data_IF_394255936254
#
_entry.id   IF_394255936254
#
_cell.length_a   1.000
_cell.length_b   1.000
_cell.length_c   1.000
_cell.angle_alpha   90.00
_cell.angle_beta   90.00
_cell.angle_gamma   90.00
#
_symmetry.space_group_name_H-M   'P 1'
#
loop_
_entity.id
_entity.type
_entity.pdbx_description
1 polymer ?
#
# COMPACT_ATOMS: atom_id res chain seq x y z
N UNK A 1 -11.03 9.27 -13.18
CA UNK A 1 -9.54 8.78 -12.41
C UNK A 1 -8.94 7.86 -12.36
N UNK A 2 -9.41 6.89 -12.61
CA UNK A 2 -8.34 5.41 -12.06
C UNK A 2 -8.86 5.07 -13.48
N UNK A 3 -8.30 4.99 -14.58
CA UNK A 3 -8.78 4.72 -16.04
C UNK A 3 -8.32 3.30 -16.36
N UNK A 4 -6.81 2.63 -16.03
CA UNK A 4 -6.65 1.34 -16.48
C UNK A 4 -5.60 0.85 -14.72
N UNK A 5 -6.72 -0.30 -14.66
CA UNK A 5 -6.28 -0.77 -13.59
C UNK A 5 -4.75 -2.16 -13.90
N UNK A 6 -3.64 -1.84 -13.97
CA UNK A 6 -3.04 -3.16 -13.97
C UNK A 6 -3.12 -3.90 -12.77
N UNK A 7 -2.46 -5.39 -13.52
CA UNK A 7 -2.49 -6.61 -12.87
C UNK A 7 -1.94 -6.48 -11.52
N UNK A 8 -3.53 -7.11 -10.36
CA UNK A 8 -2.43 -7.15 -9.32
C UNK A 8 -2.12 -8.55 -9.31
N UNK A 9 -0.49 -8.82 -8.64
CA UNK A 9 -0.33 -10.29 -8.63
C UNK A 9 0.16 -10.38 -7.49
N UNK A 10 -0.55 -11.74 -7.13
CA UNK A 10 0.15 -12.39 -5.85
C UNK A 10 0.54 -13.55 -6.11
N UNK A 11 2.17 -13.62 -4.94
CA UNK A 11 3.67 -14.73 -4.98
C UNK A 11 4.26 -14.74 -6.44
N UNK A 12 4.99 -13.47 -6.41
CA UNK A 12 6.47 -13.07 -7.05
C UNK A 12 7.16 -14.31 -5.69
N UNK A 13 8.55 -14.34 -6.61
CA UNK A 13 9.69 -15.50 -5.93
C UNK A 13 9.89 -14.34 -4.75
N UNK A 14 9.70 -14.51 -3.30
CA UNK A 14 10.56 -13.60 -2.73
C UNK A 14 12.17 -13.81 -2.58
N UNK A 15 12.51 -14.61 -3.05
CA UNK A 15 14.21 -15.01 -2.24
C UNK A 15 14.73 -14.15 -3.84
N UNK A 16 14.16 -13.67 -4.46
CA UNK A 16 15.03 -12.99 -5.96
C UNK A 16 15.49 -11.62 -5.11
N UNK A 17 17.07 -11.46 -5.62
CA UNK A 17 17.50 -9.70 -5.83
C UNK A 17 16.24 -9.27 -6.31
N UNK A 18 16.00 -8.12 -6.03
CA UNK A 18 15.40 -7.25 -6.64
C UNK A 18 13.69 -7.63 -6.84
N UNK A 19 13.48 -8.42 -5.58
CA UNK A 19 11.98 -8.72 -5.90
C UNK A 19 10.92 -7.76 -5.81
N UNK A 20 11.03 -6.92 -5.24
CA UNK A 20 10.15 -5.57 -5.65
C UNK A 20 9.84 -5.16 -7.36
N UNK A 21 11.29 -4.56 -7.57
CA UNK A 21 11.29 -3.93 -8.59
C UNK A 21 10.55 -5.73 -9.90
N UNK A 22 11.10 -6.43 -9.73
CA UNK A 22 10.47 -7.78 -10.75
C UNK A 22 8.64 -7.66 -10.13
N UNK A 23 8.14 -7.52 -8.93
CA UNK A 23 6.68 -7.24 -9.03
C UNK A 23 6.17 -6.14 -9.67
N UNK A 24 6.64 -5.21 -9.57
CA UNK A 24 6.38 -3.68 -10.24
C UNK A 24 6.51 -3.84 -11.96
N UNK A 25 7.46 -4.73 -12.35
CA UNK A 25 7.94 -5.16 -13.31
C UNK A 25 6.59 -5.73 -14.63
N UNK A 26 6.23 -7.07 -13.75
CA UNK A 26 5.06 -7.70 -14.09
C UNK A 26 4.10 -6.65 -14.52
N UNK A 27 3.41 -5.94 -13.78
CA UNK A 27 2.13 -5.07 -13.25
C UNK A 27 2.53 -4.40 -14.54
N UNK A 28 3.99 -3.39 -14.75
CA UNK A 28 3.57 -2.48 -15.70
C UNK A 28 3.50 -2.87 -16.74
N UNK A 29 4.20 -4.20 -17.28
CA UNK A 29 4.10 -4.10 -18.51
C UNK A 29 2.36 -3.80 -19.58
N UNK A 30 1.67 -3.94 -19.17
CA UNK A 30 0.68 -4.03 -19.24
C UNK A 30 0.00 -2.54 -19.46
N UNK A 31 0.38 -1.77 -18.79
CA UNK A 31 -0.12 -1.05 -18.35
C UNK A 31 0.77 0.15 -19.25
N UNK A 32 1.85 0.05 -19.09
CA UNK A 32 2.67 0.93 -20.35
C UNK A 32 2.71 0.07 -21.92
N UNK A 33 1.82 -0.75 -22.18
CA UNK A 33 1.97 -1.18 -24.07
C UNK A 33 1.12 0.01 -24.12
N UNK A 34 0.19 1.19 -23.96
CA UNK A 34 -0.14 2.61 -24.41
C UNK A 34 0.91 3.29 -24.77
N UNK A 35 0.34 4.15 -25.38
CA UNK A 35 0.80 5.94 -25.20
C UNK A 35 0.14 7.00 -24.85
N UNK A 36 0.60 6.18 -23.54
CA UNK A 36 0.06 7.19 -22.56
C UNK A 36 1.59 7.71 -21.95
N UNK A 37 1.21 9.11 -21.64
CA UNK A 37 2.22 10.37 -21.38
C UNK A 37 1.99 10.32 -19.75
N UNK A 38 2.53 10.24 -18.83
CA UNK A 38 2.73 10.58 -17.20
C UNK A 38 3.40 11.25 -16.87
N UNK A 39 3.13 12.63 -16.39
CA UNK A 39 3.66 13.59 -15.75
C UNK A 39 4.55 13.30 -14.53
N UNK A 40 4.15 12.16 -13.72
CA UNK A 40 4.60 11.72 -12.34
C UNK A 40 4.46 10.23 -12.26
N UNK A 41 5.22 9.68 -11.51
CA UNK A 41 5.97 8.13 -11.48
C UNK A 41 5.73 8.30 -9.55
N UNK A 42 4.13 7.75 -8.91
CA UNK A 42 4.41 7.68 -8.12
C UNK A 42 4.62 6.33 -7.45
N UNK A 43 5.98 6.04 -6.66
CA UNK A 43 5.82 4.71 -6.07
C UNK A 43 6.08 4.38 -4.83
N UNK A 44 5.27 3.02 -3.79
CA UNK A 44 5.56 2.94 -2.66
C UNK A 44 5.69 1.57 -2.53
N UNK A 45 6.63 1.05 -1.39
CA UNK A 45 6.95 0.40 -0.72
C UNK A 45 6.97 0.22 0.75
N UNK A 46 6.96 -0.89 1.18
CA UNK A 46 7.51 -0.67 2.81
C UNK A 46 8.87 -2.07 3.13
N UNK A 47 9.07 -2.27 1.70
CA UNK A 47 10.16 -3.61 1.76
C UNK A 47 11.04 -3.33 0.69
N UNK A 48 11.89 -1.70 0.44
CA UNK A 48 12.26 -1.83 -0.88
C UNK A 48 13.49 -2.68 -0.59
N UNK A 49 13.79 -2.68 -2.09
CA UNK A 49 14.93 -3.56 -2.19
C UNK A 49 16.66 -3.00 -2.39
N UNK A 50 16.14 -1.66 -2.17
CA UNK A 50 17.50 -0.76 -2.08
C UNK A 50 16.76 0.71 -1.53
N UNK A 51 17.55 1.06 -0.81
CA UNK A 51 17.42 2.56 -0.42
C UNK A 51 17.52 3.53 -1.49
N UNK A 52 18.55 4.04 -2.56
CA UNK A 52 18.79 4.18 -3.22
C UNK A 52 19.98 3.51 -4.53
N UNK A 53 19.45 3.30 -5.78
CA UNK A 53 18.40 3.68 -6.15
C UNK A 53 17.12 3.28 -5.83
N UNK A 54 15.87 4.17 -5.49
CA UNK A 54 14.80 3.87 -5.38
C UNK A 54 14.20 2.96 -5.75
N UNK A 55 12.83 2.52 -5.81
CA UNK A 55 11.87 1.76 -6.60
C UNK A 55 11.81 2.48 -7.90
N UNK A 56 11.09 3.66 -7.48
CA UNK A 56 10.15 4.53 -8.81
C UNK A 56 11.50 4.87 -9.53
N UNK A 57 12.94 5.08 -8.96
CA UNK A 57 14.03 5.62 -9.87
C UNK A 57 14.16 4.22 -10.62
N UNK A 58 14.24 2.93 -10.42
CA UNK A 58 14.72 1.86 -11.19
C UNK A 58 13.28 1.25 -12.05
N UNK A 59 12.60 1.98 -11.66
CA UNK A 59 11.32 1.61 -12.83
C UNK A 59 11.39 2.86 -13.79
N UNK A 60 11.91 3.99 -13.67
CA UNK A 60 11.24 5.00 -14.27
C UNK A 60 13.00 5.06 -15.63
N UNK A 61 14.09 4.18 -14.69
CA UNK A 61 14.83 4.02 -15.39
C UNK A 61 14.99 2.65 -16.61
N UNK A 62 14.43 1.59 -16.26
CA UNK A 62 13.70 0.46 -17.12
C UNK A 62 12.96 0.98 -18.02
N UNK A 63 11.89 1.70 -18.22
CA UNK A 63 10.82 2.27 -18.61
C UNK A 63 11.32 3.16 -19.43
N UNK A 64 12.56 3.94 -19.51
CA UNK A 64 13.20 5.33 -19.49
C UNK A 64 12.31 6.10 -20.71
N UNK A 65 12.39 4.98 -22.11
CA UNK A 65 11.34 5.85 -23.37
C UNK A 65 10.10 5.90 -23.05
N UNK A 66 9.02 5.93 -22.00
CA UNK A 66 8.05 6.09 -21.47
C UNK A 66 7.66 6.83 -20.50
N UNK A 67 8.74 6.46 -19.23
CA UNK A 67 8.26 7.90 -17.86
C UNK A 67 9.89 8.75 -18.39
N UNK A 68 10.91 8.67 -18.89
CA UNK A 68 12.32 9.51 -18.79
C UNK A 68 11.62 10.91 -18.52
N UNK A 69 10.59 11.44 -18.76
CA UNK A 69 10.28 12.65 -18.75
C UNK A 69 9.64 13.08 -17.02
N UNK A 70 9.19 11.66 -16.52
CA UNK A 70 7.83 11.53 -15.64
C UNK A 70 9.19 12.19 -14.19
N UNK A 71 8.22 13.18 -13.55
CA UNK A 71 8.44 13.34 -12.03
C UNK A 71 8.14 11.93 -10.92
N UNK A 72 9.27 11.68 -10.67
CA UNK A 72 9.10 10.25 -9.94
C UNK A 72 9.41 10.46 -8.32
N UNK A 73 8.52 10.41 -7.92
CA UNK A 73 8.24 10.38 -6.09
C UNK A 73 7.93 9.08 -5.67
N UNK A 74 9.26 8.66 -4.78
CA UNK A 74 8.83 7.58 -3.93
C UNK A 74 8.30 7.52 -2.30
N UNK A 75 7.30 7.01 -1.66
CA UNK A 75 6.83 6.97 -0.96
C UNK A 75 6.99 6.03 0.38
N UNK A 76 7.66 6.24 1.30
CA UNK A 76 7.87 5.26 2.15
C UNK A 76 6.87 5.21 3.41
N UNK A 77 5.77 5.03 3.62
CA UNK A 77 5.11 4.69 5.03
C UNK A 77 4.33 3.52 5.05
N UNK A 78 4.77 2.72 5.71
CA UNK A 78 4.88 1.56 5.78
C UNK A 78 3.25 0.67 5.08
N UNK A 79 2.58 -0.05 6.01
CA UNK A 79 0.99 -0.19 5.05
C UNK A 79 0.79 0.79 4.64
N UNK A 80 0.65 2.00 5.27
CA UNK A 80 -0.11 3.40 4.28
C UNK A 80 0.32 3.87 3.31
N UNK A 81 1.76 3.36 2.71
CA UNK A 81 2.10 4.15 1.50
C UNK A 81 1.05 4.14 0.90
N UNK A 82 0.64 2.92 0.16
CA UNK A 82 -0.32 2.81 -0.79
C UNK A 82 -1.46 3.50 -1.14
N UNK A 83 -2.05 3.89 -0.09
CA UNK A 83 -3.25 5.02 0.23
C UNK A 83 -2.77 6.74 -0.07
N UNK A 84 -1.57 6.56 0.70
CA UNK A 84 -1.07 7.77 0.50
C UNK A 84 -0.38 8.18 -0.82
N UNK A 85 0.13 7.51 -2.18
CA UNK A 85 0.34 7.29 -2.88
C UNK A 85 -0.87 7.54 -4.04
N UNK A 86 -2.01 6.54 -3.24
CA UNK A 86 -3.49 7.36 -3.95
C UNK A 86 -3.90 8.55 -4.13
N UNK A 87 -3.79 8.86 -2.87
CA UNK A 87 -4.56 10.28 -2.40
C UNK A 87 -3.77 11.31 -2.93
N UNK A 88 -2.54 11.13 -2.78
CA UNK A 88 -1.27 12.07 -3.56
C UNK A 88 -1.24 12.30 -5.14
N UNK A 89 -1.53 11.09 -5.78
CA UNK A 89 -1.62 11.27 -7.60
C UNK A 89 -3.33 11.55 -7.74
N UNK A 90 -4.57 11.35 -7.03
CA UNK A 90 -5.91 12.07 -6.90
C UNK A 90 -5.42 13.67 -7.15
N UNK A 91 -4.80 14.33 -6.23
CA UNK A 91 -4.52 15.62 -5.96
C UNK A 91 -3.72 16.05 -6.63
N UNK A 92 -2.32 15.82 -7.30
CA UNK A 92 -1.70 15.79 -8.03
C UNK A 92 -2.30 15.92 -9.62
N UNK A 93 -3.18 14.89 -10.19
CA UNK A 93 -3.78 14.95 -11.41
C UNK A 93 -4.70 15.89 -11.18
N UNK A 94 -5.10 16.31 -9.96
CA UNK A 94 -6.82 17.37 -10.11
C UNK A 94 -6.15 18.66 -10.44
N UNK A 95 -5.17 19.33 -9.69
CA UNK A 95 -4.01 20.20 -9.20
C UNK A 95 -3.43 20.39 -10.66
N UNK A 96 -2.66 19.70 -12.08
CA UNK A 96 -2.39 19.87 -12.75
C UNK A 96 -2.63 19.15 -13.93
N UNK A 97 -3.90 19.23 -13.70
CA UNK A 97 -4.74 17.92 -15.15
C UNK A 97 -3.90 17.27 -16.11
N UNK A 98 -3.49 16.23 -15.46
CA UNK A 98 -2.02 15.51 -16.38
C UNK A 98 -2.61 14.28 -15.54
N UNK A 99 -2.04 12.79 -16.40
CA UNK A 99 -1.71 11.61 -15.98
C UNK A 99 -0.67 11.31 -15.07
N UNK A 100 -1.22 10.18 -14.11
CA UNK A 100 -0.06 10.06 -13.05
C UNK A 100 0.03 8.31 -12.77
N UNK A 101 1.29 8.14 -12.61
CA UNK A 101 1.29 6.14 -13.10
C UNK A 101 1.50 6.32 -11.46
N UNK A 102 0.34 5.20 -10.81
CA UNK A 102 0.94 4.87 -9.35
C UNK A 102 1.26 3.14 -9.24
N UNK A 103 2.35 3.54 -8.62
CA UNK A 103 2.89 1.97 -8.49
C UNK A 103 3.26 1.63 -6.99
N UNK A 104 2.61 0.35 -6.61
CA UNK A 104 2.73 -0.09 -4.92
C UNK A 104 3.16 -1.35 -5.12
N UNK A 105 4.11 -1.99 -4.49
CA UNK A 105 4.71 -2.85 -4.61
C UNK A 105 5.29 -3.42 -3.14
N UNK A 106 5.25 -4.61 -2.42
CA UNK A 106 5.65 -5.12 -1.55
C UNK A 106 6.10 -6.64 -1.89
N UNK A 107 7.14 -7.23 -1.21
CA UNK A 107 7.69 -7.97 -0.99
C UNK A 107 8.00 -8.78 0.15
N UNK A 108 6.38 -8.16 1.20
CA UNK A 108 6.27 -8.66 2.26
C UNK A 108 6.57 -9.73 3.64
N UNK A 109 6.89 -10.72 2.41
CA UNK A 109 7.55 -12.14 3.00
C UNK A 109 9.31 -12.02 3.47
N UNK A 110 9.25 -11.24 2.50
CA UNK A 110 10.47 -10.54 3.18
C UNK A 110 11.30 -10.22 4.29
N UNK A 111 9.99 -9.30 4.83
CA UNK A 111 10.70 -8.61 5.99
C UNK A 111 9.77 -9.57 7.32
N UNK A 112 9.16 -10.59 6.75
CA UNK A 112 8.05 -11.47 7.55
C UNK A 112 9.40 -12.47 7.94
N UNK A 113 9.80 -13.20 7.25
CA UNK A 113 10.95 -14.60 7.05
C UNK A 113 11.70 -14.86 8.15
N UNK A 114 12.33 -13.89 9.27
CA UNK A 114 12.15 -14.31 10.39
C UNK A 114 11.62 -14.56 11.79
N UNK A 115 9.97 -14.53 11.28
CA UNK A 115 9.48 -14.88 11.77
C UNK A 115 8.26 -15.71 11.72
N UNK A 116 8.86 -17.09 12.07
CA UNK A 116 7.70 -18.80 11.38
C UNK A 116 6.88 -18.10 11.47
N UNK A 117 6.01 -18.14 12.16
CA UNK A 117 4.45 -17.92 12.94
C UNK A 117 3.62 -17.01 11.91
N UNK A 118 4.50 -16.22 11.95
CA UNK A 118 3.52 -14.67 10.51
C UNK A 118 4.22 -15.14 8.70
N UNK A 119 4.98 -15.89 9.00
CA UNK A 119 5.27 -16.07 7.53
C UNK A 119 4.39 -15.94 6.12
N UNK A 120 3.44 -17.32 6.89
CA UNK A 120 2.01 -17.48 5.84
C UNK A 120 1.09 -16.38 5.66
N UNK A 121 0.92 -15.43 6.88
CA UNK A 121 0.06 -14.23 7.18
C UNK A 121 0.26 -13.18 6.05
N UNK A 122 1.99 -13.18 6.01
CA UNK A 122 2.06 -12.36 4.91
C UNK A 122 2.49 -12.45 3.16
N UNK A 123 2.45 -11.87 2.35
CA UNK A 123 2.72 -12.31 0.50
C UNK A 123 2.99 -11.01 0.23
N UNK A 124 3.57 -11.69 -0.89
CA UNK A 124 3.89 -10.74 -1.77
C UNK A 124 2.88 -10.04 -2.47
N UNK A 125 2.80 -8.34 -2.98
CA UNK A 125 1.88 -8.21 -3.80
C UNK A 125 1.85 -6.87 -4.74
N UNK A 126 1.09 -6.84 -5.36
CA UNK A 126 1.94 -5.54 -6.23
C UNK A 126 0.30 -5.06 -6.97
N UNK A 127 -0.04 -3.38 -7.16
CA UNK A 127 -0.73 -2.96 -7.88
C UNK A 127 -0.02 -1.57 -8.29
N UNK A 128 -0.98 -1.51 -9.52
CA UNK A 128 -0.44 -0.54 -10.35
C UNK A 128 -2.29 -0.09 -10.83
N UNK A 129 -2.02 1.38 -11.41
CA UNK A 129 -3.13 1.78 -11.74
C UNK A 129 -2.54 3.26 -12.15
N UNK A 130 -3.49 4.06 -12.98
CA UNK A 130 -3.37 5.09 -14.21
C UNK A 130 -4.38 5.92 -13.39
N UNK A 131 -3.90 7.07 -12.54
CA UNK A 131 -4.52 7.94 -12.31
C UNK A 131 -4.78 9.35 -13.35
N UNK A 132 -5.94 9.61 -13.79
CA UNK A 132 -6.04 9.87 -15.20
C UNK A 132 -7.00 11.13 -14.98
N UNK A 133 -6.88 12.26 -15.35
CA UNK A 133 -7.71 13.86 -15.49
C UNK A 133 -8.73 13.78 -16.40
N UNK A 134 -10.21 13.57 -16.12
CA UNK A 134 -11.30 12.77 -16.77
C UNK A 134 -12.62 13.86 -16.39
N UNK A 135 -13.47 14.27 -17.43
CA UNK A 135 -14.68 14.63 -17.04
C UNK A 135 -15.82 13.73 -16.03
N UNK A 136 -15.09 12.55 -15.98
CA UNK A 136 -15.96 11.36 -15.43
C UNK A 136 -16.24 11.55 -13.76
N UNK A 137 -17.15 11.40 -13.51
CA UNK A 137 -17.51 10.75 -12.11
C UNK A 137 -16.44 10.63 -10.61
N UNK A 138 -15.26 10.06 -11.44
CA UNK A 138 -14.45 9.41 -10.44
C UNK A 138 -13.48 10.22 -9.79
N UNK A 139 -13.54 10.50 -8.19
CA UNK A 139 -12.87 11.83 -7.78
C UNK A 139 -12.60 11.33 -6.50
N UNK A 140 -11.51 12.17 -5.74
CA UNK A 140 -11.09 12.18 -4.52
C UNK A 140 -12.03 12.60 -3.39
N UNK A 141 -12.95 12.53 -2.52
CA UNK A 141 -13.95 13.18 -2.07
C UNK A 141 -13.26 14.35 -0.72
N UNK A 142 -12.87 13.11 0.30
CA UNK A 142 -12.21 13.79 1.11
C UNK A 142 -11.23 12.92 1.64
N UNK A 143 -10.17 13.15 2.01
CA UNK A 143 -9.15 12.14 2.72
C UNK A 143 -8.58 12.96 4.36
N UNK A 144 -8.41 11.91 5.17
CA UNK A 144 -7.68 12.44 6.69
C UNK A 144 -6.55 11.48 6.76
N UNK A 145 -5.56 11.58 7.76
CA UNK A 145 -4.76 11.03 8.38
C UNK A 145 -4.53 11.27 9.77
N UNK A 146 -4.20 10.59 10.70
CA UNK A 146 -3.88 10.59 11.97
C UNK A 146 -3.02 9.34 12.42
N UNK A 147 -1.82 10.01 13.26
CA UNK A 147 -0.55 9.40 13.65
C UNK A 147 -1.27 9.44 15.29
N UNK A 148 -1.10 8.45 15.56
CA UNK A 148 -1.26 8.13 17.71
C UNK A 148 0.35 8.02 18.16
N UNK A 149 0.60 8.89 19.08
CA UNK A 149 1.94 8.83 19.42
C UNK A 149 2.24 7.47 19.93
N UNK A 150 0.86 7.06 20.72
CA UNK A 150 1.86 5.79 21.92
C UNK A 150 1.27 4.64 21.20
N UNK A 151 0.87 4.58 19.76
CA UNK A 151 0.93 3.54 19.09
C UNK A 151 2.40 3.57 17.95
N UNK A 152 3.24 4.04 17.97
CA UNK A 152 4.07 4.51 17.50
C UNK A 152 5.15 3.19 16.72
N UNK A 153 5.25 2.71 17.92
CA UNK A 153 5.95 1.31 17.67
C UNK A 153 5.01 0.05 17.37
N UNK A 154 4.16 0.14 17.26
CA UNK A 154 2.92 -1.28 17.31
C UNK A 154 3.45 -2.00 15.62
N UNK A 155 3.79 -1.46 14.67
CA UNK A 155 4.46 -2.37 13.84
C UNK A 155 5.71 -1.65 13.38
N UNK A 156 6.95 -1.60 13.20
CA UNK A 156 7.93 -1.29 13.08
C UNK A 156 8.89 -2.02 11.80
N UNK A 157 9.65 -2.15 10.67
CA UNK A 157 9.84 -3.00 10.22
C UNK A 157 11.61 -1.97 10.26
N UNK A 158 12.34 -2.42 10.60
CA UNK A 158 13.76 -2.00 10.92
C UNK A 158 14.84 -2.48 9.99
N UNK A 159 15.80 -1.88 9.88
CA UNK A 159 17.43 -2.61 9.22
C UNK A 159 18.32 -3.52 10.13
N UNK A 160 17.99 -4.63 9.97
CA UNK A 160 18.32 -6.05 10.92
C UNK A 160 17.58 -6.13 12.18
N UNK A 161 18.10 -7.28 12.66
CA UNK A 161 17.17 -8.08 13.30
C UNK A 161 17.32 -6.90 14.95
N UNK A 162 18.64 -6.45 14.84
CA UNK A 162 18.82 -5.90 16.22
C UNK A 162 19.83 -4.40 16.02
N UNK A 163 19.20 -3.36 15.73
CA UNK A 163 20.26 -1.76 15.52
C UNK A 163 21.27 -2.04 16.24
N UNK A 164 21.79 -2.59 16.68
CA UNK A 164 22.93 -2.43 17.61
C UNK A 164 23.90 -2.98 17.00
N UNK A 165 23.87 -4.16 16.11
CA UNK A 165 24.47 -5.24 15.22
C UNK A 165 25.14 -4.84 14.37
N UNK A 166 24.20 -3.80 13.18
CA UNK A 166 24.32 -3.37 12.05
C UNK A 166 25.77 -2.92 12.12
N UNK A 167 26.20 -2.19 13.13
CA UNK A 167 27.37 -1.43 12.97
C UNK A 167 28.62 -2.09 12.86
N UNK A 168 28.79 -3.27 12.83
CA UNK A 168 30.74 -3.89 12.86
C UNK A 168 30.91 -5.01 12.66
N UNK A 169 29.44 -6.23 12.25
CA UNK A 169 29.95 -7.33 12.08
C UNK A 169 29.54 -8.27 10.55
N UNK A 170 28.17 -7.56 10.17
CA UNK A 170 27.64 -7.62 9.50
C UNK A 170 27.34 -6.97 7.92
N UNK A 171 28.45 -6.33 7.75
CA UNK A 171 28.52 -5.58 6.18
C UNK A 171 28.79 -6.13 5.26
N UNK A 172 29.25 -7.16 5.34
CA UNK A 172 30.08 -8.25 4.53
C UNK A 172 28.54 -8.89 3.87
N UNK A 173 27.80 -9.13 4.69
CA UNK A 173 26.84 -10.00 4.70
C UNK A 173 25.36 -9.42 3.58
N UNK A 174 24.96 -7.95 4.19
CA UNK A 174 24.52 -6.77 4.13
C UNK A 174 24.79 -6.50 2.28
N UNK A 175 26.33 -6.43 1.92
CA UNK A 175 26.49 -6.36 0.78
C UNK A 175 25.89 -7.81 -0.52
N UNK A 176 25.39 -8.49 0.47
CA UNK A 176 24.89 -9.88 -0.08
C UNK A 176 23.50 -10.13 -0.48
N UNK A 177 22.85 -9.50 0.33
CA UNK A 177 21.44 -9.43 0.99
C UNK A 177 20.66 -8.37 1.65
N UNK A 178 20.67 -7.06 1.46
CA UNK A 178 20.26 -6.13 2.74
C UNK A 178 18.57 -6.36 3.48
N UNK A 179 18.08 -7.08 2.48
CA UNK A 179 16.59 -7.35 3.10
C UNK A 179 16.83 -8.54 3.97
N UNK A 180 17.66 -9.35 4.33
CA UNK A 180 17.69 -10.46 5.29
C UNK A 180 17.84 -9.95 6.47
N UNK A 181 18.26 -8.20 6.65
CA UNK A 181 17.91 -7.80 7.64
C UNK A 181 16.80 -6.87 8.02
N UNK A 182 15.91 -7.54 6.90
CA UNK A 182 14.90 -6.22 7.39
C UNK A 182 14.38 -7.38 8.75
N UNK A 183 13.66 -6.65 9.79
CA UNK A 183 12.96 -6.71 11.13
C UNK A 183 11.52 -6.49 10.98
N UNK A 184 10.42 -7.41 10.63
CA UNK A 184 9.13 -6.78 10.54
C UNK A 184 9.15 -7.10 12.45
N UNK A 185 8.84 -6.27 13.27
CA UNK A 185 8.40 -6.31 14.49
C UNK A 185 7.00 -5.81 15.11
N UNK A 186 5.84 -6.49 15.52
CA UNK A 186 4.27 -6.22 15.58
C UNK A 186 4.45 -6.48 17.88
N UNK A 187 4.06 -5.11 17.85
CA UNK A 187 3.41 -5.72 19.81
C UNK A 187 1.99 -6.06 19.38
N UNK A 188 1.44 -6.53 19.62
CA UNK A 188 0.23 -7.58 20.04
C UNK A 188 -0.89 -6.76 20.73
N UNK A 189 -0.62 -6.05 21.88
CA UNK A 189 -0.97 -5.08 22.91
C UNK A 189 -1.60 -3.96 22.09
N UNK A 190 -0.51 -3.61 21.25
CA UNK A 190 -0.45 -1.98 20.55
C UNK A 190 -1.24 -2.21 19.75
N UNK A 191 -1.61 -3.60 18.76
CA UNK A 191 -1.97 -4.02 17.52
C UNK A 191 -3.85 -3.64 18.16
N UNK A 192 -4.04 -4.85 19.21
CA UNK A 192 -5.44 -4.40 19.76
C UNK A 192 -6.20 -2.85 19.88
N UNK A 193 -5.27 -1.78 20.66
CA UNK A 193 -5.29 -0.42 20.97
C UNK A 193 -5.39 0.03 19.49
N UNK A 194 -4.88 -0.57 18.42
CA UNK A 194 -4.97 0.60 16.81
C UNK A 194 -6.60 0.24 16.24
N UNK A 195 -6.88 -0.84 16.46
CA UNK A 195 -8.05 -1.36 15.95
C UNK A 195 -9.21 -0.66 16.78
N UNK A 196 -8.98 -0.27 18.02
CA UNK A 196 -10.19 0.36 18.79
C UNK A 196 -10.22 2.22 17.90
N UNK A 197 -9.07 2.29 17.58
CA UNK A 197 -8.84 3.46 17.00
C UNK A 197 -8.99 3.67 16.09
N UNK A 198 -8.96 2.44 15.11
CA UNK A 198 -9.62 2.39 13.52
C UNK A 198 -11.18 3.06 13.64
N UNK A 199 -11.96 2.09 14.44
CA UNK A 199 -13.19 2.46 14.22
C UNK A 199 -13.90 3.98 15.15
N UNK A 200 -12.85 4.83 16.04
CA UNK A 200 -12.84 5.92 16.55
C UNK A 200 -12.71 7.05 15.05
N UNK A 201 -11.43 6.83 14.34
CA UNK A 201 -11.15 7.52 12.80
C UNK A 201 -12.15 7.08 12.20
N UNK A 202 -12.73 6.07 11.74
CA UNK A 202 -14.29 5.81 11.16
C UNK A 202 -15.31 6.77 11.91
N UNK A 203 -15.74 6.73 12.48
CA UNK A 203 -16.78 7.60 13.22
C UNK A 203 -16.20 9.24 12.68
N UNK A 204 -15.03 9.93 13.11
CA UNK A 204 -14.82 11.14 13.17
C UNK A 204 -14.85 11.49 11.54
N UNK A 205 -13.98 10.27 10.53
CA UNK A 205 -14.65 10.38 9.44
C UNK A 205 -15.41 10.17 8.61
N UNK A 206 -16.61 9.25 9.03
CA UNK A 206 -18.16 9.91 8.42
C UNK A 206 -18.82 11.00 8.46
N UNK A 207 -18.17 11.68 10.22
CA UNK A 207 -18.99 12.78 10.70
C UNK A 207 -18.99 13.75 9.66
N UNK A 208 -17.43 13.72 8.84
CA UNK A 208 -17.53 14.86 7.95
C UNK A 208 -18.11 14.31 6.51
N UNK A 209 -18.40 13.67 6.00
CA UNK A 209 -18.70 12.81 4.99
C UNK A 209 -19.51 12.04 4.48
N UNK A 210 -20.44 11.32 5.34
CA UNK A 210 -21.34 10.95 5.51
C UNK A 210 -20.88 9.55 5.88
N UNK A 211 -21.83 7.81 5.74
CA UNK A 211 -21.30 7.23 5.37
C UNK A 211 -20.66 7.05 4.09
N UNK A 212 -19.88 5.66 3.71
CA UNK A 212 -19.50 5.21 2.45
C UNK A 212 -20.25 3.73 2.16
N UNK A 213 -20.80 3.81 1.04
CA UNK A 213 -21.18 2.92 0.41
C UNK A 213 -20.36 1.51 0.40
N UNK A 214 -19.13 1.75 0.33
CA UNK A 214 -18.22 0.63 0.63
C UNK A 214 -16.94 0.82 1.46
N UNK A 215 -16.36 -0.15 2.19
CA UNK A 215 -14.97 0.04 3.43
C UNK A 215 -14.23 -1.24 2.92
N UNK A 216 -13.21 -0.58 2.39
CA UNK A 216 -11.82 -1.04 2.36
C UNK A 216 -10.94 -1.50 3.27
N UNK A 217 -10.32 -1.95 3.97
CA UNK A 217 -9.64 -2.01 5.15
C UNK A 217 -8.39 -2.72 4.84
N UNK A 218 -7.39 -2.22 5.20
CA UNK A 218 -5.55 -3.09 4.90
C UNK A 218 -5.97 -4.37 5.65
N UNK A 219 -5.64 -6.04 5.10
CA UNK A 219 -5.98 -6.85 5.32
C UNK A 219 -4.87 -7.67 5.79
N UNK A 220 -4.79 -7.04 7.65
CA UNK A 220 -3.17 -6.93 8.09
C UNK A 220 -3.50 -8.94 8.54
N UNK A 221 -4.38 -9.61 8.64
CA UNK A 221 -4.86 -10.61 8.86
C UNK A 221 -6.49 -11.59 9.76
N UNK A 222 -6.85 -12.64 9.18
CA UNK A 222 -7.95 -13.04 9.28
C UNK A 222 -8.34 -12.59 10.43
N UNK A 223 -7.81 -13.19 11.76
CA UNK A 223 -8.60 -12.88 13.09
C UNK A 223 -8.73 -11.08 13.12
N UNK A 224 -8.23 -10.72 12.84
CA UNK A 224 -8.73 -8.63 13.62
C UNK A 224 -9.40 -8.44 11.98
N UNK A 225 -9.11 -9.02 10.85
CA UNK A 225 -10.11 -8.54 10.11
C UNK A 225 -11.62 -9.04 10.28
N UNK A 226 -11.74 -10.06 10.78
CA UNK A 226 -12.84 -10.94 11.45
C UNK A 226 -13.85 -9.99 12.44
N UNK A 227 -12.75 -9.93 13.34
CA UNK A 227 -13.01 -8.84 14.54
C UNK A 227 -13.75 -8.00 14.18
N UNK A 228 -12.70 -6.94 13.03
CA UNK A 228 -13.52 -5.53 12.25
C UNK A 228 -14.71 -5.86 11.69
N UNK A 229 -14.64 -6.81 11.34
CA UNK A 229 -16.34 -6.72 10.19
C UNK A 229 -17.28 -7.03 10.97
N UNK A 230 -16.90 -7.34 12.42
CA UNK A 230 -18.15 -7.68 13.34
C UNK A 230 -18.42 -6.19 14.12
N UNK A 231 -17.24 -5.52 14.10
CA UNK A 231 -17.51 -3.55 14.71
C UNK A 231 -17.94 -3.18 13.74
N UNK A 232 -17.62 -3.05 12.53
CA UNK A 232 -18.40 -2.65 11.19
C UNK A 232 -19.46 -2.81 10.76
N UNK A 233 -20.00 -4.35 11.33
CA UNK A 233 -21.39 -4.62 10.76
C UNK A 233 -22.67 -3.66 11.40
N UNK A 234 -22.25 -3.09 12.20
CA UNK A 234 -23.15 -1.94 13.11
C UNK A 234 -23.81 -0.93 12.19
N UNK A 235 -22.77 -0.74 11.01
CA UNK A 235 -22.98 0.78 10.54
C UNK A 235 -23.60 0.03 8.62
N UNK A 236 -24.48 1.25 8.30
CA UNK A 236 -24.65 0.74 7.14
C UNK A 236 -23.31 1.32 6.10
N UNK A 237 -22.65 0.12 5.89
CA UNK A 237 -21.80 0.36 5.14
C UNK A 237 -21.08 -1.35 4.56
N UNK A 238 -20.53 -1.73 3.45
CA UNK A 238 -20.35 -3.20 2.76
C UNK A 238 -18.86 -3.27 3.30
N UNK A 239 -18.55 -3.59 4.35
CA UNK A 239 -17.09 -4.41 4.71
C UNK A 239 -16.79 -5.46 3.80
N UNK A 240 -15.35 -5.01 3.37
CA UNK A 240 -14.41 -5.87 2.60
C UNK A 240 -13.73 -6.94 3.15
N UNK A 241 -14.29 -8.21 3.03
CA UNK A 241 -13.03 -9.32 4.01
C UNK A 241 -12.18 -10.18 3.08
N UNK A 242 -11.27 -9.94 2.60
CA UNK A 242 -10.56 -10.66 1.88
C UNK A 242 -9.24 -11.37 2.16
N UNK A 243 -9.08 -11.23 3.89
CA UNK A 243 -8.04 -11.26 4.56
C UNK A 243 -7.46 -13.09 4.15
N UNK A 244 -8.42 -13.43 4.29
CA UNK A 244 -8.34 -15.41 3.60
C UNK A 244 -7.63 -15.53 2.13
N UNK A 245 -8.01 -14.88 1.15
CA UNK A 245 -7.67 -15.37 -0.31
C UNK A 245 -6.36 -14.22 -0.75
N UNK A 246 -6.72 -13.04 0.04
CA UNK A 246 -5.04 -11.94 -0.14
C UNK A 246 -4.13 -11.95 0.40
N UNK A 247 -4.69 -12.70 1.96
CA UNK A 247 -3.13 -12.26 2.47
C UNK A 247 -2.73 -10.68 2.99
N UNK A 248 -1.57 -10.34 3.86
CA UNK A 248 -0.89 -9.38 4.04
C UNK A 248 -0.36 -8.95 3.30
N UNK A 249 -0.09 -8.46 1.93
CA UNK A 249 0.84 -7.69 0.80
C UNK A 249 1.30 -5.93 1.30
N UNK A 250 1.26 -5.94 2.70
CA UNK A 250 2.00 -4.58 3.25
C UNK A 250 1.27 -3.68 2.56
N UNK A 251 1.61 -2.39 1.40
CA UNK A 251 1.53 -2.00 1.00
C UNK A 251 0.15 -1.84 0.17
N UNK A 252 0.64 -2.47 -0.53
CA UNK A 252 -0.44 -3.38 -2.24
C UNK A 252 -1.62 -3.52 -1.59
N UNK A 253 -1.44 -4.16 -0.48
CA UNK A 253 -2.99 -4.76 -0.03
C UNK A 253 -4.27 -4.24 -0.82
N UNK A 254 -4.43 -2.71 -0.08
CA UNK A 254 -5.61 -2.24 -0.08
C UNK A 254 -5.77 -1.50 -1.84
N UNK A 255 -4.77 -1.73 -2.63
CA UNK A 255 -4.96 -1.42 -4.19
C UNK A 255 -5.39 -3.02 -4.83
N UNK A 256 -4.72 -4.05 -4.39
CA UNK A 256 -4.86 -5.62 -5.00
C UNK A 256 -6.42 -5.46 -4.87
N UNK A 257 -7.25 -4.81 -3.16
CA UNK A 257 -9.14 -4.71 -3.20
C UNK A 257 -9.43 -4.17 -4.26
N UNK A 258 -9.20 -3.33 -4.26
CA UNK A 258 -9.39 -2.27 -5.28
C UNK A 258 -9.72 -2.71 -6.65
N UNK A 259 -8.58 -3.73 -7.02
CA UNK A 259 -8.35 -4.05 -8.39
C UNK A 259 -9.75 -5.08 -8.88
N UNK A 260 -9.54 -6.06 -7.65
CA UNK A 260 -10.74 -7.42 -7.70
C UNK A 260 -11.92 -6.67 -7.36
N UNK A 261 -12.36 -5.37 -6.89
CA UNK A 261 -13.63 -4.82 -6.87
C UNK A 261 -14.10 -4.16 -8.08
N UNK A 262 -13.12 -3.61 -9.13
CA UNK A 262 -13.60 -2.49 -9.91
C UNK A 262 -15.05 -2.94 -10.54
N UNK A 263 -15.46 -3.95 -10.86
CA UNK A 263 -16.75 -4.03 -11.42
C UNK A 263 -17.85 -3.92 -10.17
N UNK A 264 -17.68 -3.99 -9.03
CA UNK A 264 -18.69 -3.51 -8.00
C UNK A 264 -18.86 -2.16 -7.50
N UNK A 265 -17.55 -1.35 -7.81
CA UNK A 265 -17.73 -0.13 -7.04
C UNK A 265 -18.17 0.81 -7.54
N UNK A 266 -18.47 0.70 -9.01
CA UNK A 266 -19.00 1.52 -10.38
C UNK A 266 -20.29 2.32 -9.88
N UNK A 267 -20.23 3.89 -9.91
CA UNK A 267 -21.01 4.55 -8.82
C UNK A 267 -21.67 4.77 -7.28
N UNK A 268 -19.99 4.12 -6.45
CA UNK A 268 -20.37 3.91 -5.20
C UNK A 268 -19.64 4.74 -4.83
N UNK A 269 -19.79 5.15 -3.50
CA UNK A 269 -18.61 5.92 -2.42
C UNK A 269 -17.79 4.72 -1.86
N UNK A 270 -16.89 5.20 -2.42
CA UNK A 270 -15.26 3.93 -1.71
C UNK A 270 -14.66 4.37 -0.60
N UNK A 271 -14.46 4.35 0.78
CA UNK A 271 -13.75 4.61 1.79
C UNK A 271 -12.31 3.39 1.72
N UNK A 272 -11.33 4.33 1.67
CA UNK A 272 -10.26 3.18 1.28
C UNK A 272 -9.64 3.33 2.82
N UNK A 273 -8.78 2.30 3.50
CA UNK A 273 -8.33 2.66 4.75
C UNK A 273 -7.23 2.07 5.20
N UNK A 274 -5.90 2.10 5.46
CA UNK A 274 -4.76 1.55 5.77
C UNK A 274 -4.20 1.97 7.47
N UNK A 275 -3.81 1.05 7.93
CA UNK A 275 -3.37 0.92 9.38
C UNK A 275 -2.07 0.46 9.75
N UNK A 276 -1.01 0.63 10.54
CA UNK A 276 -0.10 -0.19 11.01
C UNK A 276 0.81 0.57 11.60
N UNK A 277 1.78 0.64 11.05
CA UNK A 277 3.59 0.90 10.93
C UNK A 277 3.53 2.43 11.32
N UNK A 278 4.13 2.56 12.54
CA UNK A 278 4.37 4.25 12.44
C UNK A 278 3.37 4.39 13.76
N UNK A 279 1.92 3.54 14.04
CA UNK A 279 0.39 3.88 14.37
C UNK A 279 0.24 4.54 14.06
N UNK A 280 -0.37 4.35 12.64
CA UNK A 280 -0.71 5.73 11.33
C UNK A 280 -2.14 5.19 10.89
N UNK A 281 -3.24 5.54 11.29
CA UNK A 281 -4.16 5.35 10.24
C UNK A 281 -4.44 6.57 9.05
N UNK A 282 -4.56 6.17 7.98
CA UNK A 282 -4.69 7.01 6.82
C UNK A 282 -5.95 6.26 6.03
N UNK A 283 -7.09 7.18 5.51
CA UNK A 283 -8.27 6.72 4.71
C UNK A 283 -8.00 8.18 3.62
N UNK A 284 -8.78 7.69 2.12
CA UNK A 284 -9.29 8.43 1.54
C UNK A 284 -10.76 7.60 1.16
N UNK A 285 -11.65 8.79 0.69
CA UNK A 285 -13.68 8.49 0.33
C UNK A 285 -13.35 9.16 -1.56
N UNK A 286 -12.94 8.26 -1.90
CA UNK A 286 -13.90 7.96 -3.84
C UNK A 286 -15.21 8.32 -3.99
N UNK A 287 -15.28 8.84 -4.81
CA UNK A 287 -16.33 8.46 -5.52
C UNK A 287 -15.82 7.79 -7.06
N UNK A 288 -16.38 6.37 -7.13
CA UNK A 288 -16.31 6.08 -8.43
C UNK A 288 -17.97 5.81 -9.10
#
# INVERSE_FOLDING_TARGET
MFSDYGESALNGNSQKENAVFHLAQHALNNILAGDSHYAYLLAATSCPDAIAPSLGQCINQYYNDKLGSSHTIDIVQGCAGGISALILASQLCELNKTNILVVVADAAQKAASHISDMFDVFKNGVFTCCVSFTDDNCRLIHHQSRQYKDLYSVVSIALGHDADIIISENLADMATDPRKHLGLRLDNHLAIRLMKEAERFYLDFIAKTGHPDVLILHQVNEPIINHLEKVFSKYPVRFINMAKETGNCGCATTGILLDHLKNEITNRRVMICSFGTGGVITAGLWQF
#
